data_IF_279699485471
#
_entry.id   IF_279699485471
#
_cell.length_a   1.000
_cell.length_b   1.000
_cell.length_c   1.000
_cell.angle_alpha   90.00
_cell.angle_beta   90.00
_cell.angle_gamma   90.00
#
_symmetry.space_group_name_H-M   'P 1'
#
loop_
_entity.id
_entity.type
_entity.pdbx_description
1 polymer ?
#
# COMPACT_ATOMS: atom_id res chain seq x y z
N UNK A 1 -19.00 -24.05 11.94
CA UNK A 1 -18.65 -22.88 11.72
C UNK A 1 -19.22 -22.12 10.73
N UNK A 2 -19.52 -20.71 11.18
CA UNK A 2 -20.15 -19.50 10.72
C UNK A 2 -19.03 -18.19 10.23
N UNK A 3 -19.15 -18.04 8.95
CA UNK A 3 -18.10 -16.92 8.65
C UNK A 3 -18.92 -15.84 8.17
N UNK A 4 -18.87 -14.61 8.58
CA UNK A 4 -19.79 -13.59 8.41
C UNK A 4 -18.00 -12.63 7.57
N UNK A 5 -18.50 -12.30 6.02
CA UNK A 5 -17.40 -11.18 5.57
C UNK A 5 -17.91 -9.99 5.43
N UNK A 6 -17.51 -8.61 5.54
CA UNK A 6 -18.58 -7.73 5.09
C UNK A 6 -16.93 -6.64 4.31
N UNK A 7 -16.87 -5.97 3.83
CA UNK A 7 -16.39 -5.27 3.18
C UNK A 7 -16.63 -3.51 2.19
N UNK A 8 -16.13 -2.54 2.29
CA UNK A 8 -16.07 -1.44 1.93
C UNK A 8 -15.07 -1.25 1.36
N UNK A 9 -14.83 -0.83 0.33
CA UNK A 9 -14.17 0.06 -0.68
C UNK A 9 -14.20 1.54 -0.96
N UNK A 10 -13.67 2.83 -1.23
CA UNK A 10 -13.59 4.15 -1.41
C UNK A 10 -12.68 4.21 -2.42
N UNK A 11 -12.88 4.78 -3.33
CA UNK A 11 -11.52 5.38 -4.37
C UNK A 11 -12.39 6.86 -4.53
N UNK A 12 -11.01 7.61 -4.69
CA UNK A 12 -11.05 9.13 -5.24
C UNK A 12 -10.23 9.86 -5.91
N UNK A 13 -10.48 9.83 -7.73
CA UNK A 13 -9.28 10.53 -8.43
C UNK A 13 -9.50 12.08 -8.17
N UNK A 14 -8.75 12.70 -8.31
CA UNK A 14 -8.81 14.53 -9.01
C UNK A 14 -7.25 14.71 -9.48
N UNK A 15 -7.60 15.09 -10.11
CA UNK A 15 -6.97 15.70 -10.89
C UNK A 15 -6.69 17.54 -10.76
N UNK A 16 -6.31 18.20 -9.90
CA UNK A 16 -5.78 19.31 -9.30
C UNK A 16 -5.70 20.35 -10.42
N UNK A 17 -5.12 20.10 -11.40
CA UNK A 17 -4.26 20.77 -12.68
C UNK A 17 -3.99 19.91 -13.64
N UNK A 18 -3.57 20.04 -14.90
CA UNK A 18 -2.73 18.81 -16.02
C UNK A 18 -0.88 18.21 -15.35
N UNK A 19 -0.92 20.10 -13.72
CA UNK A 19 0.23 19.39 -13.09
C UNK A 19 0.31 18.71 -12.30
N UNK A 20 -0.93 18.45 -11.48
CA UNK A 20 -0.99 17.88 -9.88
C UNK A 20 -1.76 16.58 -10.25
N UNK A 21 -1.94 15.52 -9.91
CA UNK A 21 -3.29 14.42 -9.98
C UNK A 21 -2.76 14.01 -8.49
N UNK A 22 -4.07 13.82 -7.80
CA UNK A 22 -3.87 12.70 -6.21
C UNK A 22 -4.90 11.82 -6.78
N UNK A 23 -4.38 10.38 -5.87
CA UNK A 23 -5.07 9.41 -5.80
C UNK A 23 -5.46 9.11 -4.62
N UNK A 24 -6.35 8.45 -4.31
CA UNK A 24 -6.28 7.98 -3.10
C UNK A 24 -7.71 6.88 -3.05
N UNK A 25 -7.20 5.74 -2.33
CA UNK A 25 -8.31 4.66 -2.50
C UNK A 25 -8.16 3.85 -0.58
N UNK A 26 -9.32 3.43 -0.38
CA UNK A 26 -9.56 2.82 0.84
C UNK A 26 -10.27 1.37 0.98
N UNK A 27 -9.94 0.12 1.18
CA UNK A 27 -10.40 -0.79 1.65
C UNK A 27 -10.62 -1.31 3.20
N UNK A 28 -11.79 -1.38 3.75
CA UNK A 28 -11.77 -2.07 4.86
C UNK A 28 -12.79 -3.26 5.29
N UNK A 29 -12.23 -3.78 5.43
CA UNK A 29 -12.81 -5.88 5.33
C UNK A 29 -12.94 -5.58 6.91
N UNK A 30 -13.82 -6.48 7.31
CA UNK A 30 -14.42 -6.80 8.50
C UNK A 30 -14.38 -8.12 8.66
N UNK A 31 -14.08 -9.41 9.14
CA UNK A 31 -14.66 -10.88 8.99
C UNK A 31 -14.74 -11.46 10.33
N UNK A 32 -15.77 -11.93 10.23
CA UNK A 32 -16.39 -12.77 11.77
C UNK A 32 -16.32 -14.30 11.81
N UNK A 33 -15.88 -14.90 12.64
CA UNK A 33 -15.72 -15.98 12.68
C UNK A 33 -16.29 -16.81 13.71
N UNK A 34 -17.25 -17.64 14.07
CA UNK A 34 -18.03 -18.05 15.00
C UNK A 34 -17.74 -19.48 15.46
N UNK A 35 -17.35 -20.45 15.96
CA UNK A 35 -17.37 -21.48 16.58
C UNK A 35 -18.50 -21.57 17.52
N UNK A 36 -18.31 -23.13 18.16
CA UNK A 36 -19.63 -23.70 18.92
C UNK A 36 -18.82 -22.62 20.49
N UNK A 37 -17.42 -22.24 20.38
CA UNK A 37 -16.81 -22.09 21.92
C UNK A 37 -16.87 -20.59 21.99
N UNK A 38 -16.95 -20.21 20.90
CA UNK A 38 -16.16 -18.69 20.19
C UNK A 38 -16.54 -17.71 19.41
N UNK A 39 -16.78 -16.44 18.98
CA UNK A 39 -16.73 -15.88 18.09
C UNK A 39 -15.03 -14.74 17.75
N UNK A 40 -14.34 -14.58 17.14
CA UNK A 40 -13.64 -13.69 16.67
C UNK A 40 -13.81 -12.65 15.52
N UNK A 41 -13.28 -11.24 15.49
CA UNK A 41 -13.58 -10.77 15.05
C UNK A 41 -12.05 -9.89 14.13
N UNK A 42 -12.04 -9.73 12.78
CA UNK A 42 -11.03 -9.18 11.74
C UNK A 42 -11.63 -7.74 11.84
N UNK A 43 -10.07 -6.91 12.01
CA UNK A 43 -10.23 -5.44 10.63
C UNK A 43 -9.39 -5.48 10.05
N UNK A 44 -9.14 -5.68 8.62
CA UNK A 44 -8.23 -5.07 7.87
C UNK A 44 -8.63 -3.86 7.37
N UNK A 45 -7.57 -2.72 7.14
CA UNK A 45 -7.94 -1.78 6.41
C UNK A 45 -6.91 -1.29 5.85
N UNK A 46 -6.49 -0.68 4.12
CA UNK A 46 -5.45 -0.61 3.59
C UNK A 46 -5.66 0.60 2.99
N UNK A 47 -5.19 1.82 3.33
CA UNK A 47 -5.68 3.09 2.61
C UNK A 47 -3.70 3.44 1.86
N UNK A 48 -4.44 3.55 0.23
CA UNK A 48 -3.09 3.93 -0.49
C UNK A 48 -3.41 5.60 -0.70
N UNK A 49 -2.78 6.76 -0.90
CA UNK A 49 -2.74 7.83 -1.34
C UNK A 49 -1.10 7.83 -2.38
N UNK A 50 -1.84 8.68 -3.54
CA UNK A 50 -0.56 8.72 -4.22
C UNK A 50 -0.73 10.29 -4.70
N UNK A 51 0.41 11.00 -5.15
CA UNK A 51 0.33 12.18 -5.64
C UNK A 51 1.29 12.39 -6.76
N UNK A 52 0.75 12.62 -7.71
CA UNK A 52 1.86 12.54 -9.24
C UNK A 52 1.96 13.77 -9.67
N UNK A 53 2.91 14.42 -9.76
CA UNK A 53 3.74 15.68 -10.39
C UNK A 53 3.97 16.01 -11.80
N UNK A 54 3.40 17.02 -12.31
CA UNK A 54 4.28 17.56 -13.89
C UNK A 54 4.41 18.91 -14.17
N UNK A 55 5.22 18.46 -14.55
CA UNK A 55 6.00 20.60 -14.84
C UNK A 55 7.33 20.61 -15.78
N UNK A 56 5.90 20.37 -17.46
CA UNK A 56 6.95 20.87 -18.33
C UNK A 56 7.59 19.54 -18.55
N UNK A 57 9.01 19.11 -18.42
CA UNK A 57 9.77 18.14 -18.64
C UNK A 57 10.14 17.12 -17.58
N UNK A 58 9.62 17.92 -16.15
CA UNK A 58 9.87 17.33 -14.95
C UNK A 58 8.72 16.64 -14.67
N UNK A 59 8.93 15.59 -14.18
CA UNK A 59 7.93 14.75 -13.32
C UNK A 59 8.25 13.86 -11.98
N UNK A 60 7.42 13.98 -11.23
CA UNK A 60 7.84 12.89 -9.80
C UNK A 60 6.53 12.35 -8.84
N UNK A 61 6.26 11.41 -8.32
CA UNK A 61 5.40 10.78 -7.46
C UNK A 61 6.05 10.75 -5.98
N UNK A 62 4.70 10.76 -5.10
CA UNK A 62 5.00 10.16 -4.29
C UNK A 62 3.71 9.39 -3.40
N UNK A 63 4.01 8.44 -3.17
CA UNK A 63 2.62 7.74 -2.22
C UNK A 63 2.90 6.83 -1.41
N UNK A 64 2.51 6.73 -0.31
CA UNK A 64 2.09 5.61 0.56
C UNK A 64 0.61 4.70 0.96
N UNK A 65 1.08 4.00 1.40
CA UNK A 65 0.30 2.44 1.49
C UNK A 65 0.30 2.59 3.24
N UNK A 66 -0.85 2.41 3.87
CA UNK A 66 -1.16 2.47 5.22
C UNK A 66 -1.75 0.94 5.16
N UNK A 67 -1.23 0.30 6.46
CA UNK A 67 -1.81 -1.10 6.31
C UNK A 67 -2.37 -1.12 7.73
N UNK A 68 -3.76 -1.79 8.27
CA UNK A 68 -4.10 -1.72 9.64
C UNK A 68 -4.64 -2.68 9.55
N UNK A 69 -4.14 -3.95 10.75
CA UNK A 69 -4.82 -4.96 11.26
C UNK A 69 -5.13 -5.41 12.74
N UNK A 70 -6.37 -5.81 13.48
CA UNK A 70 -6.66 -5.83 14.45
C UNK A 70 -7.51 -6.93 14.23
N UNK A 71 -7.37 -7.92 15.85
CA UNK A 71 -7.62 -8.78 15.78
C UNK A 71 -8.68 -8.81 17.23
N UNK A 72 -9.97 -9.14 17.63
CA UNK A 72 -10.41 -9.37 18.58
C UNK A 72 -10.37 -10.26 19.74
N UNK A 73 -9.49 -11.19 19.07
CA UNK A 73 -8.74 -12.53 20.44
C UNK A 73 -7.68 -12.09 21.02
N UNK A 74 -6.82 -11.06 20.21
CA UNK A 74 -5.44 -10.52 20.56
C UNK A 74 -5.19 -9.23 20.53
N UNK A 75 -5.21 -8.58 20.89
CA UNK A 75 -4.24 -6.99 21.05
C UNK A 75 -3.31 -7.22 20.79
N UNK A 76 -2.36 -7.97 21.34
CA UNK A 76 -0.85 -8.68 20.75
C UNK A 76 -0.46 -8.72 18.97
N UNK A 77 -1.66 -8.82 18.18
CA UNK A 77 -1.98 -8.72 16.77
C UNK A 77 -2.26 -7.40 16.25
N UNK A 78 -2.70 -6.29 16.81
CA UNK A 78 -2.57 -5.28 16.43
C UNK A 78 -1.61 -4.56 15.99
N UNK A 79 -1.64 -4.47 14.28
CA UNK A 79 -0.14 -4.14 13.57
C UNK A 79 -0.76 -2.42 12.30
N UNK A 80 0.47 -2.15 12.41
CA UNK A 80 0.45 -1.10 11.55
C UNK A 80 1.31 -0.68 10.43
N UNK A 81 1.00 -0.29 9.26
CA UNK A 81 2.17 -1.09 8.36
C UNK A 81 2.09 0.58 7.52
N UNK A 82 3.38 1.51 7.26
CA UNK A 82 3.55 2.36 6.29
C UNK A 82 4.45 2.58 5.57
N UNK A 83 4.40 2.07 4.76
CA UNK A 83 5.25 2.13 3.20
C UNK A 83 5.16 3.74 2.45
N UNK A 84 6.36 4.44 2.47
CA UNK A 84 6.50 5.44 1.85
C UNK A 84 7.55 5.40 0.64
N UNK A 85 7.12 5.89 -0.68
CA UNK A 85 7.67 5.57 -1.98
C UNK A 85 7.98 7.38 -1.98
N UNK A 86 8.97 7.60 -3.00
CA UNK A 86 9.14 8.43 -3.86
C UNK A 86 9.59 8.40 -4.88
N UNK A 87 9.68 9.34 -6.07
CA UNK A 87 10.45 9.10 -7.40
C UNK A 87 10.00 10.53 -8.11
N UNK A 88 11.39 10.36 -8.71
CA UNK A 88 11.39 11.94 -9.92
C UNK A 88 12.44 11.81 -10.95
N UNK A 89 11.49 12.76 -11.63
CA UNK A 89 12.48 11.93 -13.29
C UNK A 89 12.43 13.68 -14.12
N UNK A 90 12.84 13.52 -15.22
CA UNK A 90 12.45 14.41 -16.49
C UNK A 90 13.34 13.89 -18.02
N UNK A 91 12.30 14.21 -18.75
CA UNK A 91 12.29 13.63 -20.23
C UNK A 91 13.29 14.79 -20.88
N UNK A 92 13.94 13.81 -21.89
CA UNK A 92 14.87 14.55 -22.20
C UNK A 92 15.02 13.95 -23.70
N UNK A 93 15.16 15.09 -25.15
CA UNK A 93 15.38 14.89 -26.33
C UNK A 93 14.48 15.65 -27.24
N UNK A 94 14.05 15.52 -28.75
CA UNK A 94 12.79 16.24 -29.21
C UNK A 94 12.03 15.24 -29.09
N UNK A 95 10.98 16.26 -28.60
CA UNK A 95 9.43 14.86 -28.57
C UNK A 95 9.32 14.48 -27.05
N UNK A 96 10.57 14.62 -26.35
CA UNK A 96 10.15 14.00 -25.29
C UNK A 96 10.70 12.41 -24.72
N UNK A 97 10.86 11.68 -25.85
CA UNK A 97 10.95 10.33 -26.04
C UNK A 97 12.04 9.55 -25.00
N UNK A 98 12.97 10.05 -24.26
CA UNK A 98 13.93 9.75 -23.67
C UNK A 98 13.17 10.10 -22.02
N UNK A 99 12.57 9.15 -21.37
CA UNK A 99 12.72 9.51 -19.60
C UNK A 99 14.07 8.80 -19.05
N UNK A 100 14.43 9.43 -17.86
CA UNK A 100 15.14 8.95 -16.46
C UNK A 100 14.44 9.53 -15.45
N UNK A 101 14.60 8.84 -15.06
CA UNK A 101 13.79 8.32 -13.50
C UNK A 101 14.78 7.78 -12.10
N UNK A 102 14.72 8.44 -10.81
CA UNK A 102 14.82 7.72 -9.87
C UNK A 102 13.75 7.64 -8.72
N UNK A 103 14.05 6.95 -7.70
CA UNK A 103 12.86 6.95 -7.04
C UNK A 103 13.70 5.89 -6.08
N UNK A 104 12.85 6.01 -4.87
CA UNK A 104 13.00 5.11 -3.19
C UNK A 104 11.81 4.38 -3.12
N UNK A 105 11.83 3.39 -2.64
CA UNK A 105 10.73 2.61 -2.26
C UNK A 105 10.84 2.15 -0.56
N UNK A 106 9.97 1.86 -0.03
CA UNK A 106 10.04 2.10 1.69
C UNK A 106 10.62 3.11 2.35
N UNK A 107 10.76 4.29 2.01
CA UNK A 107 11.42 5.41 2.42
C UNK A 107 11.98 5.45 3.99
N UNK A 108 10.81 4.71 4.86
CA UNK A 108 10.32 4.15 6.06
C UNK A 108 11.44 3.38 6.65
N UNK A 109 11.63 2.21 5.58
CA UNK A 109 12.09 1.17 6.00
C UNK A 109 11.85 0.31 7.17
N UNK A 110 10.65 -0.13 7.07
CA UNK A 110 10.05 -0.68 7.99
C UNK A 110 10.02 -2.08 7.67
N UNK A 111 10.81 -3.42 8.30
CA UNK A 111 11.34 -4.46 8.03
C UNK A 111 10.09 -5.52 8.17
N UNK A 112 9.36 -5.29 9.57
CA UNK A 112 8.65 -6.29 10.06
C UNK A 112 7.11 -6.36 9.12
N UNK A 113 6.67 -7.59 8.06
CA UNK A 113 5.88 -7.57 7.84
C UNK A 113 5.80 -9.07 8.03
N UNK A 114 5.01 -9.09 8.70
CA UNK A 114 4.09 -10.07 9.16
C UNK A 114 2.83 -10.25 9.36
N UNK A 115 2.35 -11.26 8.29
CA UNK A 115 0.64 -11.96 8.49
C UNK A 115 0.27 -13.04 9.07
N UNK A 116 -0.44 -12.48 9.72
CA UNK A 116 -1.23 -13.56 11.35
C UNK A 116 -2.05 -13.93 10.87
N UNK A 117 -2.47 -15.06 10.62
CA UNK A 117 -4.24 -15.68 10.16
C UNK A 117 -4.45 -16.73 10.72
N UNK A 118 -5.57 -16.95 11.23
CA UNK A 118 -6.20 -17.33 12.27
C UNK A 118 -7.27 -18.75 11.41
N UNK A 119 -6.97 -19.76 11.49
CA UNK A 119 -7.72 -20.90 11.44
C UNK A 119 -8.54 -21.69 13.00
N UNK A 120 -9.27 -22.43 12.44
CA UNK A 120 -10.05 -22.75 13.62
C UNK A 120 -8.95 -23.67 14.93
N UNK A 121 -8.42 -24.30 14.69
CA UNK A 121 -6.84 -25.31 15.19
C UNK A 121 -5.85 -24.33 15.53
N UNK A 122 -5.85 -23.48 14.90
CA UNK A 122 -3.89 -23.35 14.36
C UNK A 122 -3.85 -21.81 14.30
N UNK A 123 -2.80 -21.26 14.68
CA UNK A 123 -2.34 -20.09 14.21
C UNK A 123 -1.31 -19.90 13.10
N UNK A 124 -1.53 -19.44 11.95
CA UNK A 124 -0.55 -19.37 11.04
C UNK A 124 0.63 -18.06 11.27
N UNK A 125 1.45 -17.82 11.66
CA UNK A 125 2.22 -16.76 11.52
C UNK A 125 3.05 -16.72 10.49
N UNK A 126 3.02 -15.88 8.99
CA UNK A 126 3.85 -15.48 8.35
C UNK A 126 4.82 -14.51 8.55
N UNK A 127 5.95 -14.68 8.48
CA UNK A 127 6.97 -13.64 7.69
C UNK A 127 7.46 -13.31 6.95
N UNK A 128 6.97 -12.57 5.87
CA UNK A 128 7.85 -12.64 4.67
C UNK A 128 8.81 -11.14 4.93
N UNK A 129 10.07 -11.75 4.89
CA UNK A 129 11.89 -10.56 4.52
C UNK A 129 10.96 -10.02 3.15
N UNK A 130 10.77 -9.05 3.32
CA UNK A 130 10.49 -7.68 1.83
C UNK A 130 12.54 -7.47 1.73
N UNK A 131 12.66 -6.85 0.32
CA UNK A 131 13.61 -6.14 0.12
C UNK A 131 13.15 -4.61 1.15
N UNK A 132 13.32 -4.31 2.60
CA UNK A 132 13.80 -3.01 2.84
C UNK A 132 14.10 -1.84 1.95
N UNK A 133 14.30 -0.79 2.55
CA UNK A 133 14.54 0.40 1.55
C UNK A 133 15.58 -0.17 0.66
N UNK A 134 15.04 0.49 -1.00
CA UNK A 134 15.82 0.36 -2.09
C UNK A 134 15.78 1.83 -2.85
N UNK A 135 17.00 1.88 -3.63
CA UNK A 135 16.76 3.16 -4.80
C UNK A 135 16.78 2.36 -6.05
N UNK A 136 16.08 3.29 -7.35
CA UNK A 136 15.97 2.56 -8.51
C UNK A 136 16.14 3.32 -9.62
N UNK A 137 17.06 2.86 -10.47
CA UNK A 137 16.76 4.48 -11.60
C UNK A 137 16.14 3.49 -12.68
N UNK A 138 15.57 4.09 -13.60
CA UNK A 138 14.66 4.13 -14.48
C UNK A 138 14.87 4.92 -15.82
N UNK A 139 15.04 3.79 -16.96
CA UNK A 139 15.48 4.70 -18.16
C UNK A 139 14.07 3.92 -19.13
N UNK A 140 13.05 5.08 -19.60
CA UNK A 140 12.32 4.73 -20.65
C UNK A 140 12.32 5.37 -21.68
N UNK A 141 12.30 4.68 -22.75
CA UNK A 141 12.16 5.50 -24.40
C UNK A 141 10.69 4.91 -25.34
N UNK A 142 10.37 6.25 -26.21
CA UNK A 142 9.49 5.86 -26.43
C UNK A 142 9.65 6.27 -27.69
N UNK A 143 9.41 5.32 -28.93
CA UNK A 143 9.79 4.59 -29.92
C UNK A 143 8.92 5.89 -31.02
#
# INVERSE_FOLDING_TARGET
MKTVFFGFGFGFDSGFSSKVKLNIRSNTSMSSYTTQKETAQELREQLTARVDLRFGKYFGSVGTLYEFYCNSRSHALTRHNVILNASAGRKFGKENRLGLSAGVIDILNRPDYATTSFDTDYIVTSSTSYLGRYGYLRVAYTF
#
